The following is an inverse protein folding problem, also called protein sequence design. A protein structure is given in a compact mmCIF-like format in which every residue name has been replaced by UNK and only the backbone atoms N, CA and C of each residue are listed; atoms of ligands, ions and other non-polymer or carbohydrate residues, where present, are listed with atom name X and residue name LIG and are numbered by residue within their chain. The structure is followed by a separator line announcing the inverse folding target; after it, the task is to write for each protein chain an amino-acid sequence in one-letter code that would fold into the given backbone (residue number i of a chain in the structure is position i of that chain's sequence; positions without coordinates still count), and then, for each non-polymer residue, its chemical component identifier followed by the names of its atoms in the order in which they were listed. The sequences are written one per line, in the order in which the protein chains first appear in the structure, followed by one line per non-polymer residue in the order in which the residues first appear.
data_IF_344583946846
#
_entry.id   IF_344583946846
#
_cell.length_a   1.000
_cell.length_b   1.000
_cell.length_c   1.000
_cell.angle_alpha   90.00
_cell.angle_beta   90.00
_cell.angle_gamma   90.00
#
_symmetry.space_group_name_H-M   'P 1'
#
loop_
_entity.id
_entity.type
_entity.pdbx_description
1 polymer ?
#
# COMPACT_ATOMS: atom_id res chain seq x y z
N UNK A 1 -4.57 3.85 29.55
CA UNK A 1 -3.68 4.07 28.66
C UNK A 1 -3.92 6.10 28.15
N UNK A 2 -2.90 6.55 27.63
CA UNK A 2 -2.84 7.50 27.48
C UNK A 2 -3.98 8.11 25.88
N UNK A 3 -4.67 8.59 26.35
CA UNK A 3 -5.61 9.32 25.13
C UNK A 3 -5.11 10.25 24.21
N UNK A 4 -3.65 9.98 24.28
CA UNK A 4 -3.18 11.11 23.40
C UNK A 4 -1.97 10.83 22.18
N UNK A 5 -2.37 9.69 22.23
CA UNK A 5 -1.16 8.99 20.96
C UNK A 5 -1.81 8.68 19.88
N UNK A 6 -2.94 8.26 19.80
CA UNK A 6 -3.84 8.43 18.32
C UNK A 6 -5.25 8.30 18.59
N UNK A 7 -5.98 9.50 17.54
CA UNK A 7 -7.53 9.18 17.39
C UNK A 7 -8.25 7.95 16.37
N UNK A 8 -9.16 7.37 16.36
CA UNK A 8 -9.48 6.38 15.15
C UNK A 8 -10.87 7.60 14.51
N UNK A 9 -10.76 7.42 12.91
CA UNK A 9 -11.82 8.13 12.53
C UNK A 9 -12.31 7.25 10.79
N UNK A 10 -13.62 7.31 11.40
CA UNK A 10 -14.01 6.62 10.75
C UNK A 10 -15.38 7.00 9.85
N UNK A 11 -14.89 7.26 8.55
CA UNK A 11 -16.23 7.61 7.89
C UNK A 11 -17.18 6.47 6.91
N UNK A 12 -18.48 6.65 7.85
CA UNK A 12 -19.43 5.52 7.10
C UNK A 12 -20.95 5.97 6.30
N UNK A 13 -21.41 5.63 5.70
CA UNK A 13 -23.13 6.25 4.74
C UNK A 13 -23.72 4.98 4.34
N UNK A 14 -25.00 4.74 5.02
CA UNK A 14 -26.27 3.79 5.12
C UNK A 14 -25.17 2.42 5.31
N UNK A 15 -24.30 2.36 6.15
CA UNK A 15 -24.03 1.23 6.80
C UNK A 15 -23.91 0.85 8.02
N UNK A 16 -24.81 1.43 9.18
CA UNK A 16 -24.92 0.97 10.73
C UNK A 16 -24.35 0.00 11.04
N UNK A 17 -25.15 -1.26 9.81
CA UNK A 17 -25.19 -2.58 10.78
C UNK A 17 -23.80 -3.00 10.47
N UNK A 18 -23.17 -2.65 8.52
CA UNK A 18 -22.12 -2.94 8.34
C UNK A 18 -21.18 -2.82 9.42
N UNK A 19 -21.20 -1.51 10.12
CA UNK A 19 -19.77 -0.60 10.59
C UNK A 19 -19.79 -1.75 12.40
N UNK A 20 -21.25 -1.91 12.91
CA UNK A 20 -21.27 -2.32 13.96
C UNK A 20 -20.81 -3.97 13.78
N UNK A 21 -20.73 -4.67 12.97
CA UNK A 21 -20.83 -5.86 12.80
C UNK A 21 -19.04 -6.24 12.29
N UNK A 22 -18.51 -5.58 11.67
CA UNK A 22 -17.09 -5.36 11.12
C UNK A 22 -16.46 -4.43 11.66
N UNK A 23 -15.87 -3.30 11.19
CA UNK A 23 -15.45 -2.39 11.83
C UNK A 23 -14.88 -2.24 13.25
N UNK A 24 -16.04 -2.13 13.76
CA UNK A 24 -16.18 -1.86 15.40
C UNK A 24 -16.42 -2.93 16.09
N UNK A 25 -16.47 -4.03 15.70
CA UNK A 25 -16.10 -5.05 16.13
C UNK A 25 -14.87 -5.68 16.21
N UNK A 26 -14.17 -5.45 15.38
CA UNK A 26 -12.56 -5.87 15.01
C UNK A 26 -12.03 -4.36 15.77
N UNK A 27 -12.54 -3.46 15.82
CA UNK A 27 -11.43 -2.39 17.33
C UNK A 27 -12.38 -2.84 18.32
N UNK A 28 -12.81 -3.33 19.07
CA UNK A 28 -13.17 -4.32 20.05
C UNK A 28 -12.52 -5.39 20.30
N UNK A 29 -12.82 -6.60 19.30
CA UNK A 29 -11.76 -7.67 19.58
C UNK A 29 -10.15 -7.09 19.97
N UNK A 30 -9.72 -6.55 19.35
CA UNK A 30 -8.52 -5.83 19.89
C UNK A 30 -8.07 -4.76 21.08
N UNK A 31 -9.57 -4.15 21.87
CA UNK A 31 -9.58 -4.02 22.91
C UNK A 31 -9.00 -2.28 22.52
N UNK A 32 -9.33 -1.64 21.66
CA UNK A 32 -9.02 -0.07 21.57
C UNK A 32 -10.31 0.17 22.10
N UNK A 33 -10.22 1.37 22.65
CA UNK A 33 -10.78 2.04 23.95
C UNK A 33 -11.51 3.47 22.85
N UNK A 34 -12.80 3.00 22.88
CA UNK A 34 -13.80 3.62 22.63
C UNK A 34 -14.11 5.30 22.25
N UNK A 35 -13.21 5.22 23.43
CA UNK A 35 -12.80 7.18 23.31
C UNK A 35 -12.41 7.79 22.52
N UNK A 36 -11.68 6.70 21.76
CA UNK A 36 -10.91 7.15 20.68
C UNK A 36 -11.34 7.18 19.45
N UNK A 37 -12.52 6.71 19.21
CA UNK A 37 -13.37 6.00 17.77
C UNK A 37 -14.26 7.26 17.96
N UNK A 38 -13.99 8.22 16.33
CA UNK A 38 -14.95 9.14 15.94
C UNK A 38 -15.30 8.54 14.76
N UNK A 39 -16.91 8.52 14.57
CA UNK A 39 -17.44 8.14 13.31
C UNK A 39 -18.48 9.44 12.48
N UNK A 40 -17.58 9.20 11.65
CA UNK A 40 -18.45 10.77 10.47
C UNK A 40 -19.27 10.48 9.30
N UNK A 41 -20.41 10.87 9.61
CA UNK A 41 -21.71 10.61 8.85
C UNK A 41 -21.80 11.72 8.08
N UNK A 42 -23.00 11.55 6.90
CA UNK A 42 -23.22 12.32 5.68
C UNK A 42 -24.03 13.60 6.03
N UNK A 43 -25.23 13.17 7.35
CA UNK A 43 -26.30 14.27 7.91
C UNK A 43 -27.16 13.87 9.22
N UNK A 44 -28.03 14.58 9.32
CA UNK A 44 -28.31 14.32 10.63
C UNK A 44 -29.66 12.72 10.58
N UNK A 45 -29.41 12.63 9.58
CA UNK A 45 -30.86 11.71 9.55
C UNK A 45 -29.48 10.18 9.85
N UNK A 46 -28.38 10.25 9.04
CA UNK A 46 -27.60 8.85 9.06
C UNK A 46 -27.43 9.21 10.87
N UNK A 47 -27.03 10.44 10.98
CA UNK A 47 -26.67 10.32 12.95
C UNK A 47 -27.44 9.66 14.15
N UNK A 48 -29.06 9.50 13.10
CA UNK A 48 -29.89 9.73 14.08
C UNK A 48 -29.88 7.76 14.08
N UNK A 49 -29.92 7.52 12.47
CA UNK A 49 -29.86 5.85 12.29
C UNK A 49 -28.53 4.89 12.95
N UNK A 50 -27.74 5.77 12.92
CA UNK A 50 -26.21 4.92 13.71
C UNK A 50 -26.58 5.02 15.04
N UNK A 51 -26.86 5.98 15.84
CA UNK A 51 -27.68 6.52 17.16
C UNK A 51 -28.14 5.40 18.10
N UNK A 52 -29.10 4.67 16.83
CA UNK A 52 -29.75 3.75 17.24
C UNK A 52 -29.67 2.69 17.05
N UNK A 53 -28.76 2.40 15.96
CA UNK A 53 -28.41 0.77 15.76
C UNK A 53 -26.87 0.71 16.50
N UNK A 54 -26.20 1.90 16.94
CA UNK A 54 -24.95 1.25 17.13
C UNK A 54 -24.52 1.47 18.80
N UNK A 55 -23.74 0.35 19.83
CA UNK A 55 -23.87 -0.02 20.78
C UNK A 55 -23.36 1.93 21.59
N UNK A 56 -23.99 2.55 22.08
CA UNK A 56 -23.57 3.28 23.14
C UNK A 56 -21.74 3.70 23.60
N UNK A 57 -21.49 1.97 24.14
CA UNK A 57 -20.43 2.44 24.83
C UNK A 57 -19.32 2.07 23.24
N UNK A 58 -19.71 1.75 21.77
CA UNK A 58 -18.31 1.19 21.27
C UNK A 58 -18.00 2.29 20.38
N UNK A 59 -18.28 3.50 20.86
CA UNK A 59 -17.66 5.18 20.01
C UNK A 59 -17.55 5.97 21.21
N UNK A 60 -17.03 7.10 20.63
CA UNK A 60 -16.54 8.12 21.32
C UNK A 60 -17.89 9.46 20.79
N UNK A 61 -17.70 9.36 19.58
CA UNK A 61 -18.47 10.55 19.16
C UNK A 61 -19.23 10.12 17.92
N UNK A 62 -20.66 10.33 17.13
CA UNK A 62 -20.32 10.41 15.62
C UNK A 62 -20.52 11.94 15.49
N UNK A 63 -20.62 11.84 13.71
CA UNK A 63 -20.23 13.47 14.11
C UNK A 63 -20.78 13.58 12.41
N UNK A 64 -21.32 14.49 12.14
CA UNK A 64 -21.94 15.04 11.15
C UNK A 64 -21.08 15.94 10.29
N UNK A 65 -20.81 15.58 9.08
CA UNK A 65 -20.02 16.01 8.39
C UNK A 65 -20.23 16.43 6.95
N UNK A 66 -19.50 16.27 5.70
CA UNK A 66 -19.56 16.68 4.25
C UNK A 66 -20.46 15.46 3.84
N UNK A 67 -21.49 15.16 2.75
CA UNK A 67 -22.08 14.69 1.71
C UNK A 67 -20.68 14.04 1.19
N UNK A 68 -20.69 12.67 0.50
CA UNK A 68 -19.19 12.53 -0.93
C UNK A 68 -18.32 12.20 -0.21
N UNK A 69 -17.66 11.06 -0.88
CA UNK A 69 -16.30 10.37 -0.19
C UNK A 69 -15.13 12.03 0.02
N UNK A 70 -15.35 12.82 -1.34
CA UNK A 70 -14.30 13.72 -1.14
C UNK A 70 -14.36 14.74 -0.40
N UNK A 71 -15.42 14.90 -0.02
CA UNK A 71 -16.02 16.47 0.79
C UNK A 71 -15.67 15.69 2.67
N UNK A 72 -16.22 13.96 2.27
CA UNK A 72 -16.23 13.75 4.17
C UNK A 72 -14.62 13.82 4.20
N UNK A 73 -13.97 13.22 3.34
CA UNK A 73 -12.12 13.23 3.83
C UNK A 73 -11.35 14.94 3.48
N UNK A 74 -12.21 15.68 3.10
CA UNK A 74 -11.52 17.42 3.16
C UNK A 74 -12.14 17.99 4.79
N UNK A 75 -13.18 17.27 5.69
CA UNK A 75 -13.96 17.74 6.57
C UNK A 75 -13.36 17.07 7.69
N UNK A 76 -12.72 15.68 7.46
CA UNK A 76 -12.40 15.32 9.00
C UNK A 76 -11.06 15.64 9.06
N UNK A 77 -9.98 16.06 8.31
CA UNK A 77 -8.70 16.50 8.80
C UNK A 77 -9.30 18.18 9.10
N UNK A 78 -9.98 19.14 8.90
CA UNK A 78 -10.37 20.31 9.46
C UNK A 78 -10.84 20.00 11.17
N UNK A 79 -11.81 19.20 11.16
CA UNK A 79 -11.83 18.51 12.78
C UNK A 79 -10.61 18.52 13.54
N UNK A 80 -9.80 17.82 13.18
CA UNK A 80 -8.48 17.70 14.24
C UNK A 80 -7.87 18.32 14.10
N UNK A 81 -6.89 18.70 15.20
CA UNK A 81 -5.67 20.04 15.46
C UNK A 81 -4.28 19.37 14.24
N UNK A 82 -4.00 20.14 13.74
CA UNK A 82 -2.84 20.06 13.08
C UNK A 82 -1.85 19.22 13.47
N UNK A 83 -1.19 18.50 13.16
CA UNK A 83 -0.12 17.37 13.79
C UNK A 83 -0.74 16.86 14.75
N UNK A 84 -1.49 16.44 14.80
CA UNK A 84 -2.60 15.23 15.64
C UNK A 84 -2.28 13.98 14.87
N UNK A 85 -2.52 12.50 15.69
CA UNK A 85 -2.42 11.40 14.85
C UNK A 85 -3.60 10.65 14.80
N UNK A 86 -3.77 10.71 13.08
CA UNK A 86 -5.42 10.29 13.28
C UNK A 86 -5.11 8.71 12.38
N UNK A 87 -5.65 7.74 12.60
CA UNK A 87 -6.10 6.71 12.32
C UNK A 87 -7.31 6.61 11.42
N UNK A 88 -7.10 6.05 10.24
CA UNK A 88 -8.11 6.71 9.25
C UNK A 88 -8.77 4.72 8.81
N UNK A 89 -9.59 4.31 9.12
CA UNK A 89 -10.53 3.37 9.04
C UNK A 89 -11.73 2.92 8.32
N UNK A 90 -11.56 2.55 7.25
CA UNK A 90 -13.50 2.43 6.41
C UNK A 90 -14.12 1.49 7.45
N UNK A 91 -15.38 1.55 7.12
CA UNK A 91 -16.61 1.38 7.65
C UNK A 91 -16.70 -0.39 7.76
N UNK A 92 -15.97 -1.36 6.54
CA UNK A 92 -15.99 -2.37 6.55
C UNK A 92 -15.14 -3.46 6.49
N UNK A 93 -13.88 -2.96 7.11
CA UNK A 93 -12.93 -4.26 7.82
C UNK A 93 -13.59 -5.35 8.57
N UNK A 94 -13.45 -6.23 7.48
CA UNK A 94 -13.87 -7.42 8.80
C UNK A 94 -12.71 -7.93 9.68
N UNK A 95 -11.51 -8.06 9.22
CA UNK A 95 -10.06 -8.70 9.85
C UNK A 95 -8.94 -7.78 9.48
N UNK A 96 -7.80 -7.69 9.86
CA UNK A 96 -6.75 -7.39 10.15
C UNK A 96 -5.62 -8.70 9.95
N UNK A 97 -4.77 -8.76 9.16
CA UNK A 97 -4.16 -9.61 9.14
C UNK A 97 -2.26 -9.46 9.12
N UNK A 98 -1.60 -10.71 9.76
CA UNK A 98 -0.17 -9.90 9.82
C UNK A 98 0.24 -11.39 8.71
N UNK A 99 1.05 -11.51 7.65
CA UNK A 99 1.94 -11.58 7.10
C UNK A 99 2.73 -12.94 8.05
N UNK A 100 3.17 -14.35 8.07
CA UNK A 100 4.01 -15.29 8.88
C UNK A 100 4.47 -15.81 7.42
N UNK A 101 6.20 -16.00 7.75
CA UNK A 101 6.59 -16.49 6.94
C UNK A 101 7.29 -17.71 7.77
N UNK A 102 7.37 -19.28 7.09
CA UNK A 102 7.36 -20.05 8.28
C UNK A 102 6.97 -20.13 9.76
N UNK A 103 5.95 -19.59 9.83
CA UNK A 103 5.53 -19.09 11.39
C UNK A 103 6.28 -18.46 11.89
N UNK A 104 6.83 -17.35 11.53
CA UNK A 104 7.60 -16.31 11.22
C UNK A 104 7.67 -14.83 11.36
N UNK A 105 7.44 -13.82 11.46
CA UNK A 105 6.89 -12.80 11.58
C UNK A 105 7.98 -12.12 10.25
N UNK A 106 7.88 -12.46 8.81
CA UNK A 106 9.29 -12.54 8.01
C UNK A 106 10.22 -11.22 8.51
N UNK A 107 10.06 -10.03 8.63
CA UNK A 107 10.88 -8.93 9.61
C UNK A 107 11.36 -9.47 10.45
N UNK A 108 11.46 -10.81 10.87
CA UNK A 108 11.95 -11.25 11.72
C UNK A 108 13.00 -12.42 11.54
N UNK A 109 13.26 -12.81 9.74
CA UNK A 109 13.56 -13.69 9.39
C UNK A 109 15.33 -13.57 8.94
N UNK A 110 16.18 -14.34 8.33
CA UNK A 110 17.01 -14.09 7.88
C UNK A 110 16.48 -14.10 6.16
N UNK A 111 18.11 -13.61 4.95
CA UNK A 111 17.40 -13.89 3.75
C UNK A 111 17.24 -15.12 3.11
N UNK A 112 18.61 -16.17 3.72
CA UNK A 112 18.61 -17.51 3.58
C UNK A 112 17.55 -18.79 4.05
N UNK A 113 16.47 -17.53 4.67
CA UNK A 113 14.97 -18.91 5.05
C UNK A 113 14.03 -18.49 4.42
N UNK A 114 13.85 -17.12 4.22
CA UNK A 114 12.90 -16.13 3.69
C UNK A 114 12.54 -16.47 2.01
N UNK A 115 11.43 -17.77 1.79
CA UNK A 115 10.98 -17.58 0.66
C UNK A 115 9.29 -17.85 0.65
N UNK A 116 8.85 -16.80 -0.09
CA UNK A 116 7.39 -16.03 -0.66
C UNK A 116 6.38 -17.57 -0.34
N UNK A 117 6.62 -18.39 -0.80
CA UNK A 117 5.73 -19.45 -1.00
C UNK A 117 5.32 -20.24 0.29
N UNK A 118 6.05 -19.84 0.94
CA UNK A 118 5.56 -20.38 2.70
C UNK A 118 4.95 -18.99 3.40
N UNK A 119 4.54 -17.75 2.41
CA UNK A 119 3.89 -16.53 3.26
C UNK A 119 2.08 -17.61 3.40
N UNK A 120 1.82 -16.73 4.89
CA UNK A 120 0.58 -17.29 5.48
C UNK A 120 -0.10 -16.11 5.91
N UNK A 121 -1.72 -15.80 6.12
CA UNK A 121 -1.71 -14.78 6.43
C UNK A 121 -2.51 -15.34 7.84
N UNK A 122 -2.37 -14.13 9.22
CA UNK A 122 -2.52 -14.83 10.52
C UNK A 122 -3.35 -13.72 11.13
N UNK A 123 -4.46 -13.78 11.60
CA UNK A 123 -5.16 -12.31 12.24
C UNK A 123 -3.81 -11.80 13.39
N UNK A 124 -3.79 -10.54 13.08
CA UNK A 124 -3.08 -9.57 14.26
C UNK A 124 -2.92 -9.82 15.41
N UNK A 125 -2.42 -10.23 16.10
CA UNK A 125 -2.74 -10.17 18.08
C UNK A 125 -2.86 -8.57 18.41
N UNK A 126 -2.56 -7.84 17.75
CA UNK A 126 -2.66 -6.69 18.74
C UNK A 126 -2.64 -5.68 17.48
N UNK A 127 -4.06 -4.98 17.50
CA UNK A 127 -3.72 -3.81 16.40
C UNK A 127 -3.48 -2.38 16.86
N UNK A 128 -3.80 -2.35 18.26
CA UNK A 128 -3.35 -1.31 19.18
C UNK A 128 -2.21 -1.37 18.91
N UNK A 129 -1.50 -2.07 19.64
CA UNK A 129 0.29 -1.70 19.74
C UNK A 129 0.76 -1.52 18.41
N UNK A 130 0.48 -2.41 17.34
CA UNK A 130 0.53 -2.12 15.60
C UNK A 130 0.28 -0.50 15.41
N UNK A 131 -0.71 0.03 15.46
CA UNK A 131 -1.31 1.46 15.60
C UNK A 131 -0.03 2.14 15.96
N UNK A 132 0.47 1.97 17.26
CA UNK A 132 1.52 2.94 18.03
C UNK A 132 3.00 2.96 17.58
N UNK A 133 2.97 1.75 17.19
CA UNK A 133 4.15 1.06 16.52
C UNK A 133 4.49 1.84 14.93
N UNK A 134 3.42 1.51 14.29
CA UNK A 134 3.35 2.40 13.08
C UNK A 134 3.63 3.80 13.28
N UNK A 135 3.09 4.40 14.20
CA UNK A 135 3.40 6.27 14.22
C UNK A 135 5.08 6.73 14.69
N UNK A 136 5.13 5.51 15.49
CA UNK A 136 6.41 5.56 15.93
C UNK A 136 7.70 5.63 15.13
N UNK A 137 7.18 4.65 14.24
CA UNK A 137 8.04 4.35 12.86
C UNK A 137 8.24 5.43 11.53
N UNK A 138 6.63 6.13 11.99
CA UNK A 138 6.13 6.76 11.28
C UNK A 138 7.39 8.65 11.28
N UNK A 139 7.28 8.70 12.70
CA UNK A 139 7.88 9.85 13.01
C UNK A 139 9.39 9.64 13.28
N UNK A 140 9.66 8.37 13.14
CA UNK A 140 11.55 8.20 13.06
C UNK A 140 11.69 8.34 11.51
N UNK A 141 10.96 8.07 10.44
CA UNK A 141 11.70 7.74 9.50
C UNK A 141 10.85 9.55 8.88
N UNK A 142 10.41 10.25 9.77
CA UNK A 142 10.16 11.54 8.83
C UNK A 142 9.07 11.41 7.62
N UNK A 143 7.99 10.56 8.24
CA UNK A 143 6.89 10.33 7.38
C UNK A 143 5.98 10.38 7.52
N UNK A 144 4.79 11.72 7.57
CA UNK A 144 3.33 11.75 7.96
C UNK A 144 2.37 10.97 7.55
N UNK A 145 2.57 10.02 6.68
CA UNK A 145 1.35 9.38 5.89
C UNK A 145 1.97 7.82 6.14
N UNK A 146 1.31 6.89 6.53
CA UNK A 146 1.77 5.30 6.55
C UNK A 146 0.50 4.43 6.55
N UNK A 147 0.50 3.20 5.72
CA UNK A 147 -0.25 2.42 5.70
C UNK A 147 -0.22 0.87 5.22
N UNK A 148 -1.13 0.43 4.86
CA UNK A 148 -0.80 -1.19 4.93
C UNK A 148 -1.20 -1.49 3.45
N UNK A 149 -0.59 -2.90 3.38
CA UNK A 149 -0.66 -3.70 1.79
C UNK A 149 -2.06 -3.69 1.18
N UNK A 150 -1.99 -3.29 0.29
CA UNK A 150 -3.69 -3.17 -0.36
C UNK A 150 -4.58 -4.08 -0.95
N UNK A 151 -3.86 -5.41 -0.99
CA UNK A 151 -4.33 -6.52 -1.20
C UNK A 151 -4.26 -7.56 -0.50
N UNK A 152 -5.03 -8.33 0.10
CA UNK A 152 -5.06 -9.62 0.94
C UNK A 152 -4.46 -10.63 0.20
N UNK A 153 -3.01 -10.66 -0.50
CA UNK A 153 -2.76 -12.00 -1.08
C UNK A 153 -1.22 -12.29 -0.51
N UNK A 154 -0.99 -12.69 0.64
CA UNK A 154 0.56 -13.08 0.91
C UNK A 154 1.42 -13.76 0.11
N UNK A 155 1.19 -13.78 -0.84
CA UNK A 155 2.22 -14.64 -1.87
C UNK A 155 3.33 -12.94 -2.43
N UNK A 156 2.24 -12.03 -2.42
CA UNK A 156 3.09 -10.45 -2.92
C UNK A 156 3.54 -10.00 -2.12
N UNK A 157 3.00 -10.01 -0.73
CA UNK A 157 2.93 -9.42 0.63
C UNK A 157 4.83 -9.72 0.73
N UNK A 158 5.68 -9.11 0.23
CA UNK A 158 7.61 -9.53 0.23
C UNK A 158 8.58 -8.34 0.85
N UNK A 159 9.42 -8.44 1.36
CA UNK A 159 9.92 -7.16 0.96
C UNK A 159 10.26 -6.04 0.37
N UNK A 160 10.54 -5.18 0.10
CA UNK A 160 10.77 -4.29 -0.62
C UNK A 160 12.03 -3.77 -1.13
N UNK A 161 12.96 -3.60 -0.14
CA UNK A 161 14.54 -3.94 -0.25
C UNK A 161 15.36 -4.49 -0.44
N UNK A 162 17.10 -4.44 -0.47
CA UNK A 162 17.68 -5.10 -0.34
C UNK A 162 17.42 -5.91 0.54
N UNK A 163 17.09 -5.81 1.91
CA UNK A 163 16.68 -6.57 3.21
C UNK A 163 15.77 -7.15 3.46
N UNK A 164 15.81 -8.02 3.37
CA UNK A 164 15.06 -8.98 3.09
C UNK A 164 13.99 -9.22 4.42
N UNK A 165 14.53 -8.72 5.82
CA UNK A 165 13.97 -8.23 6.74
C UNK A 165 12.97 -6.93 7.05
N UNK A 166 13.05 -6.16 5.63
CA UNK A 166 12.70 -4.56 5.86
C UNK A 166 11.13 -5.33 5.44
N UNK A 167 10.20 -5.31 5.95
CA UNK A 167 8.76 -5.10 4.79
C UNK A 167 8.20 -3.94 5.23
N UNK A 168 9.07 -2.86 4.96
CA UNK A 168 8.85 -1.54 5.38
C UNK A 168 8.92 -0.99 3.72
N UNK A 169 8.34 -0.25 3.43
CA UNK A 169 8.57 0.58 2.01
C UNK A 169 8.92 2.42 2.42
N UNK A 170 9.87 3.07 1.89
CA UNK A 170 9.45 4.85 2.28
C UNK A 170 9.70 5.02 0.83
N UNK A 171 9.49 4.62 -0.15
CA UNK A 171 9.88 5.06 -1.86
C UNK A 171 7.67 5.68 -2.10
N UNK A 172 7.59 6.00 -2.91
CA UNK A 172 6.75 6.43 -3.79
C UNK A 172 5.18 5.29 -4.02
N UNK A 173 4.34 4.83 -2.98
CA UNK A 173 3.67 3.79 -3.11
C UNK A 173 2.77 4.08 -2.82
N UNK A 174 1.40 3.32 -2.76
CA UNK A 174 0.19 3.17 -3.25
C UNK A 174 -0.28 2.96 -1.67
N UNK A 175 -0.65 3.69 -1.01
CA UNK A 175 -1.34 4.29 0.77
C UNK A 175 -2.77 3.89 0.51
N UNK A 176 -3.33 2.76 0.79
CA UNK A 176 -4.98 3.22 0.50
C UNK A 176 -5.33 3.47 1.69
N UNK A 177 -6.93 3.99 1.42
CA UNK A 177 -7.15 4.30 2.23
C UNK A 177 -8.55 3.81 2.98
N UNK A 178 -8.67 2.26 3.27
CA UNK A 178 -9.61 1.61 3.99
C UNK A 178 -8.67 1.22 5.48
N UNK A 179 -7.57 1.83 5.29
CA UNK A 179 -6.66 1.75 6.84
C UNK A 179 -5.20 2.50 6.51
N UNK A 180 -5.01 3.87 7.09
CA UNK A 180 -3.86 4.08 6.76
C UNK A 180 -3.78 5.26 8.31
N UNK A 181 -2.82 5.24 8.56
CA UNK A 181 -2.66 6.86 9.83
C UNK A 181 -1.35 7.68 8.95
N UNK A 182 -2.14 9.16 9.32
CA UNK A 182 -1.21 10.23 9.01
C UNK A 182 -1.31 11.01 10.56
N UNK A 183 -0.25 11.97 10.29
CA UNK A 183 0.33 12.99 11.50
C UNK A 183 -0.68 14.07 10.50
N UNK A 184 -1.42 14.53 10.96
CA UNK A 184 -2.83 15.49 10.26
C UNK A 184 -1.35 16.70 9.55
N UNK A 185 -1.52 16.86 8.66
CA UNK A 185 -1.40 18.08 7.91
C UNK A 185 -2.55 17.99 6.89
N UNK A 186 -3.17 19.22 7.09
CA UNK A 186 -4.73 19.93 6.63
C UNK A 186 -4.31 20.66 5.20
N UNK A 187 -2.98 20.96 5.04
CA UNK A 187 -2.87 21.59 3.43
C UNK A 187 -2.58 20.04 3.02
N UNK A 188 -2.18 19.11 3.05
CA UNK A 188 -1.93 17.87 2.45
C UNK A 188 -2.92 16.51 2.14
N UNK A 189 -4.03 16.56 3.11
CA UNK A 189 -5.22 16.07 3.38
C UNK A 189 -6.07 16.65 1.91
N UNK A 190 -6.10 17.69 1.76
CA UNK A 190 -7.36 17.99 0.57
C UNK A 190 -7.19 17.19 -0.44
N UNK A 191 -8.34 16.75 -0.69
CA UNK A 191 -8.62 15.84 -2.00
C UNK A 191 -9.30 17.03 -3.48
N UNK A 192 -8.73 16.72 -4.64
CA UNK A 192 -9.80 17.18 -5.19
C UNK A 192 -10.47 16.22 -6.11
N UNK A 193 -10.09 14.95 -6.20
CA UNK A 193 -11.32 13.87 -6.96
C UNK A 193 -11.49 13.30 -5.94
N UNK A 194 -13.02 12.36 -6.42
CA UNK A 194 -13.55 11.24 -5.74
C UNK A 194 -13.22 10.10 -6.00
N UNK A 195 -13.02 9.60 -6.84
CA UNK A 195 -12.14 8.45 -7.34
C UNK A 195 -10.58 8.34 -7.09
N UNK A 196 -10.21 7.39 -6.41
CA UNK A 196 -8.47 7.54 -6.29
C UNK A 196 -8.14 8.93 -5.81
N UNK A 197 -8.59 8.99 -4.51
CA UNK A 197 -8.27 10.20 -3.49
C UNK A 197 -7.15 9.68 -2.67
N UNK A 198 -7.31 8.79 -2.52
CA UNK A 198 -5.75 8.02 -1.70
C UNK A 198 -4.85 7.68 -2.39
N UNK A 199 -4.81 7.42 -3.98
CA UNK A 199 -3.88 8.09 -4.83
C UNK A 199 -3.17 9.39 -4.70
N UNK A 200 -4.04 10.35 -4.84
CA UNK A 200 -3.94 12.33 -4.89
C UNK A 200 -3.30 11.87 -2.96
N UNK A 201 -4.11 11.76 -2.12
CA UNK A 201 -2.85 11.98 -0.39
C UNK A 201 -1.72 10.99 -0.43
N UNK A 202 -1.41 9.84 -1.63
CA UNK A 202 -0.20 9.30 -1.21
C UNK A 202 1.00 9.81 -2.12
N UNK A 203 0.84 10.72 -3.08
CA UNK A 203 1.52 11.44 -4.28
C UNK A 203 1.97 12.67 -3.11
N UNK A 204 1.16 13.59 -2.93
CA UNK A 204 0.84 14.70 -1.70
C UNK A 204 1.73 14.52 -0.61
N UNK A 205 1.59 13.79 0.38
CA UNK A 205 2.64 13.21 1.37
C UNK A 205 3.89 12.45 1.18
N UNK A 206 3.97 12.54 -0.12
CA UNK A 206 5.41 11.79 -1.01
C UNK A 206 5.85 12.93 -1.18
N UNK A 207 5.50 13.94 -2.05
CA UNK A 207 5.86 14.91 -2.29
C UNK A 207 6.62 16.15 -1.10
N UNK A 208 5.42 15.86 0.18
CA UNK A 208 6.32 16.45 1.02
C UNK A 208 7.24 15.79 1.71
N UNK A 209 7.19 14.55 2.29
CA UNK A 209 8.23 14.35 3.07
C UNK A 209 9.10 13.02 2.57
N UNK A 210 9.47 13.55 0.34
CA UNK A 210 9.91 13.19 -0.03
C UNK A 210 10.04 11.07 0.20
N UNK A 211 8.87 10.68 0.80
CA UNK A 211 8.52 9.35 0.83
C UNK A 211 7.42 9.30 1.46
N UNK A 212 6.63 7.97 1.76
CA UNK A 212 5.52 6.99 2.51
C UNK A 212 5.90 6.01 3.06
N UNK A 213 5.45 5.76 4.24
CA UNK A 213 5.59 4.49 4.75
C UNK A 213 4.24 3.31 4.56
N UNK A 214 4.95 2.50 3.75
CA UNK A 214 4.03 1.15 4.07
C UNK A 214 4.69 -0.10 4.27
N UNK A 215 3.73 -0.58 5.40
CA UNK A 215 4.08 -2.06 5.87
C UNK A 215 3.36 -3.22 4.84
N UNK A 216 4.37 -3.82 4.16
CA UNK A 216 4.35 -4.69 3.41
C UNK A 216 3.76 -6.25 3.75
N UNK A 217 3.51 -6.30 4.88
CA UNK A 217 3.36 -7.21 5.63
C UNK A 217 2.12 -7.72 6.70
N UNK A 218 1.54 -6.62 6.52
CA UNK A 218 0.25 -6.01 7.23
C UNK A 218 -0.94 -5.67 6.30
N UNK A 219 -2.22 -6.43 6.22
CA UNK A 219 -3.14 -6.02 5.49
C UNK A 219 -4.22 -6.25 5.78
N UNK A 220 -5.85 -6.06 5.00
CA UNK A 220 -6.89 -6.20 5.69
C UNK A 220 -7.73 -6.98 4.87
N UNK A 221 -8.63 -7.72 5.37
CA UNK A 221 -9.90 -8.56 4.66
C UNK A 221 -11.34 -7.05 4.54
N UNK A 222 -11.31 -6.61 3.29
CA UNK A 222 -12.71 -5.97 2.87
C UNK A 222 -13.52 -6.66 1.92
N UNK A 223 -15.17 -6.02 2.04
CA UNK A 223 -15.39 -6.73 0.48
C UNK A 223 -15.65 -5.15 -0.05
N UNK A 224 -14.50 -4.80 -0.87
CA UNK A 224 -14.43 -3.59 -1.85
C UNK A 224 -15.51 -4.12 -3.27
N UNK A 225 -16.09 -2.85 -3.50
CA UNK A 225 -16.93 -3.43 -4.08
C UNK A 225 -18.51 -3.94 -4.37
N UNK A 226 -18.36 -4.82 -3.74
CA UNK A 226 -19.97 -5.48 -2.98
C UNK A 226 -20.69 -5.01 -1.78
N UNK A 227 -20.34 -4.20 -1.01
CA UNK A 227 -21.29 -3.93 0.18
C UNK A 227 -22.37 -2.86 -0.35
N UNK A 228 -23.30 -3.21 -0.06
CA UNK A 228 -24.28 -2.16 -0.18
C UNK A 228 -23.79 -0.74 0.38
N UNK A 229 -24.17 0.00 -0.26
CA UNK A 229 -24.37 1.80 0.57
C UNK A 229 -22.63 2.51 0.19
N UNK A 230 -22.01 2.93 1.08
CA UNK A 230 -20.65 3.26 0.82
C UNK A 230 -20.92 4.17 -0.75
N UNK A 231 -19.18 4.32 -0.91
CA UNK A 231 -19.05 5.09 -2.31
C UNK A 231 -19.30 4.94 -3.69
N UNK A 232 -20.10 3.19 -3.75
CA UNK A 232 -20.15 2.23 -4.65
C UNK A 232 -22.21 3.04 -5.61
N UNK A 233 -22.55 3.55 -3.81
CA UNK A 233 -23.56 4.23 -4.52
C UNK A 233 -23.63 5.32 -5.42
N UNK A 234 -22.70 6.23 -5.89
CA UNK A 234 -22.49 7.02 -7.07
C UNK A 234 -21.66 6.94 -7.72
N UNK A 235 -20.05 5.35 -8.01
CA UNK A 235 -19.30 5.45 -8.20
C UNK A 235 -19.74 4.34 -10.15
N UNK A 236 -19.06 5.52 -10.78
CA UNK A 236 -19.56 4.81 -12.13
C UNK A 236 -17.68 4.12 -12.83
N UNK A 237 -18.16 3.79 -14.10
CA UNK A 237 -16.64 3.67 -15.23
C UNK A 237 -16.18 5.00 -15.68
N UNK A 238 -16.68 5.60 -15.91
CA UNK A 238 -16.24 7.27 -16.43
C UNK A 238 -15.64 8.10 -15.02
N UNK A 239 -16.46 8.14 -14.11
CA UNK A 239 -15.84 8.88 -12.95
C UNK A 239 -14.69 8.57 -12.50
N UNK A 240 -14.47 7.21 -12.23
CA UNK A 240 -13.24 6.09 -12.10
C UNK A 240 -11.90 6.79 -13.21
N UNK A 241 -12.59 6.85 -14.36
CA UNK A 241 -11.15 6.99 -15.13
C UNK A 241 -11.49 8.54 -15.61
N UNK A 242 -11.88 9.84 -15.32
CA UNK A 242 -12.06 10.79 -15.24
C UNK A 242 -10.53 11.56 -14.12
N UNK A 243 -11.01 10.29 -12.77
CA UNK A 243 -10.26 10.94 -12.06
C UNK A 243 -8.49 10.07 -12.16
N UNK A 244 -8.70 9.28 -12.86
CA UNK A 244 -7.40 8.73 -13.16
C UNK A 244 -6.12 9.63 -14.18
N UNK A 245 -7.27 10.20 -15.14
CA UNK A 245 -7.07 11.29 -15.96
C UNK A 245 -6.21 12.08 -15.44
N UNK A 246 -7.14 12.65 -14.56
CA UNK A 246 -6.15 14.08 -13.53
C UNK A 246 -5.56 13.99 -13.22
N UNK A 247 -5.37 12.86 -12.29
CA UNK A 247 -3.82 12.06 -11.88
C UNK A 247 -3.12 12.44 -12.41
N UNK A 248 -2.97 11.21 -13.51
CA UNK A 248 -1.81 11.71 -14.79
C UNK A 248 -1.21 13.01 -15.21
N UNK A 249 -2.19 14.02 -15.78
CA UNK A 249 -2.28 15.18 -16.32
C UNK A 249 -1.44 16.16 -14.65
N UNK A 250 -1.77 15.87 -13.67
CA UNK A 250 -1.44 16.32 -12.54
C UNK A 250 -0.13 16.03 -11.83
N UNK A 251 0.16 15.07 -12.07
CA UNK A 251 1.46 14.41 -11.54
C UNK A 251 2.12 13.56 -12.84
N UNK A 252 2.26 14.12 -13.87
CA UNK A 252 2.70 13.03 -15.09
C UNK A 252 4.19 12.59 -14.97
N UNK A 253 4.98 12.88 -13.82
CA UNK A 253 6.37 12.34 -13.37
C UNK A 253 6.07 11.22 -12.46
N UNK A 254 4.90 11.63 -11.59
CA UNK A 254 5.02 10.48 -10.60
C UNK A 254 3.79 8.93 -10.55
N UNK A 255 3.08 9.08 -11.64
CA UNK A 255 1.96 8.42 -12.20
C UNK A 255 1.59 7.76 -13.58
N UNK A 256 0.92 6.90 -14.14
CA UNK A 256 1.09 6.60 -15.10
C UNK A 256 -0.33 6.28 -15.37
N UNK A 257 -1.42 6.02 -16.57
CA UNK A 257 -2.76 5.15 -16.76
C UNK A 257 -2.24 3.69 -16.85
N UNK A 258 -2.94 2.31 -16.26
CA UNK A 258 -3.03 0.99 -16.48
C UNK A 258 -4.29 0.60 -16.72
N UNK A 259 -4.62 0.61 -17.93
CA UNK A 259 -5.86 0.09 -18.33
C UNK A 259 -5.92 -1.43 -19.00
N UNK A 260 -4.56 -1.99 -18.98
CA UNK A 260 -4.65 -3.00 -19.02
C UNK A 260 -5.28 -4.85 -18.44
N UNK A 261 -5.98 -3.54 -16.71
CA UNK A 261 -6.61 -4.68 -15.99
C UNK A 261 -8.03 -5.38 -16.68
N UNK A 262 -8.16 -6.64 -15.94
CA UNK A 262 -8.88 -7.65 -16.39
C UNK A 262 -10.35 -6.96 -15.36
N UNK A 263 -10.62 -6.13 -14.56
CA UNK A 263 -11.75 -5.57 -14.08
C UNK A 263 -12.11 -4.51 -14.84
N UNK A 264 -11.92 -4.07 -16.09
CA UNK A 264 -12.12 -2.78 -16.65
C UNK A 264 -12.36 -1.78 -16.33
N UNK A 265 -11.60 -1.83 -15.15
CA UNK A 265 -11.62 -0.43 -14.36
C UNK A 265 -10.51 0.59 -15.10
N UNK A 266 -10.23 1.43 -15.12
CA UNK A 266 -8.88 2.39 -15.28
C UNK A 266 -8.20 2.52 -14.46
N UNK A 267 -6.94 1.85 -13.74
CA UNK A 267 -6.13 2.14 -12.75
C UNK A 267 -5.03 3.23 -12.62
N UNK A 268 -4.34 3.49 -11.55
CA UNK A 268 -3.09 4.48 -11.96
C UNK A 268 -1.85 3.83 -11.16
N UNK A 269 -0.91 3.96 -12.06
CA UNK A 269 0.56 3.28 -11.08
C UNK A 269 1.45 4.20 -11.08
N UNK A 270 1.61 4.12 -9.73
CA UNK A 270 2.55 4.85 -9.40
C UNK A 270 4.18 4.56 -9.37
N UNK A 271 4.32 5.66 -9.94
CA UNK A 271 6.58 4.77 -10.13
C UNK A 271 6.88 6.77 -10.21
N UNK A 272 7.76 7.11 -9.94
CA UNK A 272 8.71 8.83 -9.41
C UNK A 272 9.77 8.04 -11.00
N UNK A 273 9.58 8.86 -11.72
CA UNK A 273 10.19 9.20 -13.22
C UNK A 273 11.52 10.47 -13.23
N UNK A 274 10.98 11.12 -12.18
CA UNK A 274 12.21 12.00 -12.13
C UNK A 274 13.67 12.06 -11.92
N UNK A 275 14.05 11.17 -10.88
CA UNK A 275 15.34 10.22 -11.16
C UNK A 275 16.07 10.11 -13.00
N UNK A 276 14.94 9.59 -13.50
CA UNK A 276 14.89 8.89 -14.73
C UNK A 276 15.52 10.03 -15.85
N UNK A 277 14.81 11.14 -15.10
CA UNK A 277 15.20 12.35 -17.03
C UNK A 277 16.53 13.22 -16.82
N UNK A 278 17.15 12.78 -15.46
CA UNK A 278 18.25 13.37 -15.08
C UNK A 278 19.46 12.77 -15.82
N UNK A 279 19.17 11.42 -16.00
CA UNK A 279 20.11 11.12 -16.25
C UNK A 279 20.37 10.56 -17.85
N UNK A 280 19.24 11.19 -18.50
CA UNK A 280 19.57 10.93 -19.99
C UNK A 280 19.66 12.19 -20.61
N UNK A 281 19.70 13.37 -19.78
CA UNK A 281 19.90 14.59 -20.20
C UNK A 281 21.60 14.67 -19.60
N UNK A 282 21.84 14.14 -18.51
CA UNK A 282 23.72 14.07 -18.65
C UNK A 282 24.40 13.48 -19.37
N UNK A 283 23.88 12.26 -20.40
CA UNK A 283 24.35 11.06 -21.80
C UNK A 283 24.34 12.35 -22.90
N UNK A 284 23.58 13.59 -22.97
CA UNK A 284 23.91 14.18 -24.36
C UNK A 284 25.04 15.49 -23.97
N UNK A 285 25.26 15.74 -22.86
CA UNK A 285 26.88 16.99 -22.37
C UNK A 285 27.48 16.05 -21.98
N UNK A 286 28.09 15.68 -21.95
CA UNK A 286 29.55 14.61 -22.05
C UNK A 286 30.38 15.73 -23.30
N UNK A 287 30.66 17.28 -23.25
CA UNK A 287 31.44 17.76 -23.79
C UNK A 287 32.60 18.68 -22.05
N UNK A 288 33.83 18.08 -22.12
CA UNK A 288 35.04 18.11 -21.12
C UNK A 288 35.28 19.17 -20.70
N UNK A 289 34.88 18.94 -19.13
CA UNK A 289 35.52 20.13 -18.15
C UNK A 289 35.93 19.22 -16.96
N UNK A 290 37.56 19.15 -16.97
CA UNK A 290 38.34 18.73 -15.71
C UNK A 290 38.48 19.81 -14.78
N UNK A 291 37.89 19.73 -13.40
CA UNK A 291 38.64 20.39 -12.27
C UNK A 291 38.79 19.85 -11.76
N UNK A 292 40.07 19.78 -11.71
CA UNK A 292 41.74 19.38 -10.17
C UNK A 292 40.81 20.84 -9.00
N UNK A 293 40.96 19.97 -8.01
CA UNK A 293 40.78 20.82 -6.39
C UNK A 293 41.85 20.54 -5.58
N UNK A 294 43.11 20.94 -5.80
CA UNK A 294 44.41 20.45 -4.97
C UNK A 294 43.50 21.51 -3.27
N UNK A 295 43.32 20.60 -2.14
CA UNK A 295 43.41 21.49 -1.30
C UNK A 295 44.72 21.28 -0.14
N UNK A 296 45.28 22.05 0.01
CA UNK A 296 46.62 22.25 0.60
C UNK A 296 45.67 21.59 2.52
N UNK A 297 46.27 20.67 3.31
CA UNK A 297 46.69 21.02 4.86
C UNK A 297 47.99 21.14 5.35
N UNK A 298 48.37 21.83 5.93
CA UNK A 298 49.95 21.96 6.46
C UNK A 298 50.27 21.02 7.56
N UNK A 299 51.54 20.61 7.59
CA UNK A 299 52.21 19.25 8.38
C UNK A 299 52.23 19.63 9.58
N UNK A 300 52.74 18.88 10.88
CA UNK A 300 53.06 18.98 11.58
C UNK A 300 54.27 17.48 11.85
N UNK A 301 54.97 17.14 11.62
CA UNK A 301 56.22 16.66 11.53
C UNK A 301 56.21 16.04 13.02
N UNK A 302 56.01 14.40 13.46
CA UNK A 302 56.73 13.67 14.42
C UNK A 302 57.38 12.73 13.87
N UNK A 303 59.19 12.80 13.65
CA UNK A 303 59.77 11.21 13.16
C UNK A 303 59.77 10.60 14.27
N UNK A 304 59.33 9.15 14.54
CA UNK A 304 60.29 8.14 15.28
C UNK A 304 60.16 7.27 14.59
N UNK A 305 61.58 6.10 14.37
CA UNK A 305 61.73 5.38 13.54
C UNK A 305 62.18 4.10 14.41
N UNK A 306 61.08 3.00 13.92
CA UNK A 306 61.75 1.59 14.23
C UNK A 306 61.36 0.71 13.37
N UNK A 307 61.82 0.11 12.42
CA UNK A 307 61.48 -1.01 11.42
C UNK A 307 61.52 -2.59 11.89
N UNK A 308 61.11 -3.52 11.36
CA UNK A 308 60.24 -3.59 10.45
C UNK A 308 59.80 -5.07 11.06
N UNK A 309 58.70 -5.88 10.39
CA UNK A 309 58.42 -7.24 10.30
C UNK A 309 57.19 -7.73 9.50
N UNK A 310 57.85 -8.75 8.33
CA UNK A 310 57.26 -8.86 6.88
C UNK A 310 55.97 -9.71 7.24
N UNK A 311 55.06 -9.75 6.07
CA UNK A 311 54.24 -10.77 5.79
C UNK A 311 53.92 -10.89 4.25
N UNK A 312 54.52 -11.79 3.40
CA UNK A 312 54.77 -12.38 1.94
C UNK A 312 52.65 -12.48 1.95
N UNK A 313 52.00 -12.14 0.85
CA UNK A 313 50.76 -12.60 0.70
C UNK A 313 50.84 -12.96 -0.62
N UNK A 314 51.05 -14.21 -0.60
CA UNK A 314 50.78 -15.13 -2.36
C UNK A 314 49.95 -14.89 -2.80
N UNK A 315 49.56 -14.20 -4.14
CA UNK A 315 48.50 -14.31 -5.27
C UNK A 315 48.63 -15.82 -5.63
N UNK A 316 47.89 -16.28 -5.84
CA UNK A 316 46.93 -17.49 -6.13
C UNK A 316 45.97 -17.20 -7.27
N UNK A 317 46.37 -17.34 -9.04
CA UNK A 317 45.59 -16.89 -9.98
C UNK A 317 45.22 -17.92 -9.96
N UNK A 318 43.29 -17.73 -10.04
CA UNK A 318 42.67 -19.06 -10.18
C UNK A 318 42.11 -19.04 -12.13
N UNK A 319 42.38 -20.32 -12.67
CA UNK A 319 42.51 -20.37 -14.01
C UNK A 319 40.49 -19.89 -14.34
N UNK A 320 40.87 -19.94 -15.59
CA UNK A 320 39.38 -19.50 -16.26
C UNK A 320 38.51 -20.80 -16.36
N UNK A 321 37.45 -21.32 -16.21
CA UNK A 321 36.87 -22.33 -16.66
C UNK A 321 35.60 -21.86 -17.73
N UNK A 322 35.81 -22.30 -18.86
CA UNK A 322 35.07 -22.15 -19.86
C UNK A 322 33.73 -22.05 -20.11
N UNK A 323 32.91 -20.82 -20.18
CA UNK A 323 30.86 -21.18 -19.95
C UNK A 323 30.69 -21.54 -21.57
N UNK A 324 30.67 -22.76 -21.82
CA UNK A 324 29.62 -23.08 -23.18
C UNK A 324 28.14 -22.71 -23.21
N UNK A 325 27.81 -21.63 -24.40
CA UNK A 325 26.54 -21.53 -24.11
C UNK A 325 25.60 -22.51 -24.49
N UNK A 326 24.68 -23.19 -23.66
CA UNK A 326 23.54 -23.38 -24.86
C UNK A 326 22.39 -22.85 -24.86
N UNK A 327 21.82 -22.64 -26.42
CA UNK A 327 20.99 -22.03 -26.54
C UNK A 327 19.28 -22.52 -26.55
N UNK A 328 18.49 -21.97 -25.89
CA UNK A 328 16.86 -22.46 -25.54
C UNK A 328 16.37 -22.84 -27.06
N UNK A 329 15.65 -24.37 -26.64
CA UNK A 329 14.87 -24.57 -27.66
C UNK A 329 13.33 -24.23 -27.71
N UNK A 330 12.97 -23.62 -27.88
CA UNK A 330 12.22 -22.38 -28.79
C UNK A 330 11.29 -23.58 -29.39
N UNK A 331 11.42 -24.01 -30.16
CA UNK A 331 10.56 -24.92 -31.71
C UNK A 331 9.51 -25.92 -30.58
N UNK A 332 10.89 -26.77 -29.89
CA UNK A 332 9.83 -27.94 -29.37
C UNK A 332 8.67 -27.79 -28.64
N UNK A 333 9.08 -26.41 -27.85
CA UNK A 333 7.55 -26.47 -26.96
C UNK A 333 6.78 -25.54 -27.64
N UNK A 334 6.79 -24.90 -29.11
CA UNK A 334 5.25 -24.58 -29.66
C UNK A 334 4.92 -25.68 -30.22
N UNK A 335 5.51 -26.45 -30.90
CA UNK A 335 4.62 -27.72 -31.71
C UNK A 335 4.12 -28.65 -30.46
N UNK A 336 4.62 -28.85 -28.86
CA UNK A 336 3.97 -28.93 -27.55
C UNK A 336 2.46 -28.59 -27.75
N UNK A 337 2.01 -27.40 -27.60
CA UNK A 337 1.01 -26.12 -27.82
C UNK A 337 0.29 -26.76 -28.62
N UNK A 338 0.47 -26.38 -29.58
CA UNK A 338 -0.17 -27.20 -30.72
C UNK A 338 -1.18 -28.36 -31.11
N UNK A 339 -0.70 -29.53 -30.57
CA UNK A 339 -1.31 -30.73 -30.33
C UNK A 339 -2.06 -30.99 -29.04
N UNK A 340 -1.84 -29.85 -28.62
CA UNK A 340 -3.07 -29.49 -27.33
C UNK A 340 -4.71 -29.35 -28.00
N UNK A 341 -4.46 -28.30 -28.67
CA UNK A 341 -5.60 -27.67 -29.52
C UNK A 341 -6.63 -28.48 -30.12
N UNK A 342 -6.41 -29.32 -30.66
CA UNK A 342 -6.96 -30.09 -31.51
C UNK A 342 -7.83 -31.53 -31.27
N UNK A 343 -8.39 -31.20 -29.79
CA UNK A 343 -9.31 -32.56 -29.37
C UNK A 343 -10.27 -31.99 -28.81
N UNK A 344 -11.31 -31.38 -29.61
CA UNK A 344 -12.87 -30.93 -29.76
C UNK A 344 -13.69 -31.53 -30.27
N UNK A 345 -14.90 -32.23 -30.03
CA UNK A 345 -16.04 -33.50 -30.27
C UNK A 345 -15.87 -34.64 -29.37
N UNK A 346 -16.71 -35.05 -28.54
CA UNK A 346 -17.85 -35.21 -28.66
C UNK A 346 -19.22 -34.71 -27.75
N UNK A 347 -20.30 -33.84 -28.08
CA UNK A 347 -21.12 -33.70 -26.75
C UNK A 347 -22.45 -35.15 -26.95
N UNK A 348 -22.40 -35.53 -26.14
CA UNK A 348 -24.04 -36.50 -26.10
C UNK A 348 -25.46 -35.83 -26.43
N UNK A 349 -25.93 -36.45 -27.04
CA UNK A 349 -27.38 -36.03 -27.44
C UNK A 349 -28.33 -36.42 -25.75
N UNK A 350 -28.93 -35.10 -25.28
CA UNK A 350 -30.05 -35.91 -24.20
C UNK A 350 -31.45 -35.44 -24.74
N UNK A 351 -32.31 -36.56 -25.18
CA UNK A 351 -33.50 -36.72 -25.47
C UNK A 351 -34.61 -35.72 -24.08
N UNK A 352 -34.96 -34.46 -24.56
CA UNK A 352 -36.50 -33.69 -24.17
C UNK A 352 -37.69 -34.25 -24.99
N UNK A 353 -38.54 -34.69 -24.27
CA UNK A 353 -39.82 -35.10 -24.60
C UNK A 353 -40.97 -33.93 -25.36
N UNK A 354 -41.23 -34.23 -26.38
CA UNK A 354 -42.64 -33.73 -27.39
C UNK A 354 -43.84 -32.93 -26.22
N UNK A 355 -44.57 -32.26 -26.38
CA UNK A 355 -45.65 -32.07 -25.49
C UNK A 355 -46.25 -31.10 -26.28
N UNK A 356 -47.52 -31.33 -27.49
CA UNK A 356 -48.10 -31.10 -28.16
C UNK A 356 -49.13 -29.46 -27.92
N UNK A 357 -49.00 -28.85 -28.49
CA UNK A 357 -50.25 -27.72 -28.23
C UNK A 357 -51.62 -28.33 -29.01
N UNK A 358 -52.56 -28.49 -28.65
CA UNK A 358 -53.76 -29.00 -28.79
C UNK A 358 -55.21 -28.47 -27.97
N UNK A 359 -55.95 -27.31 -28.58
CA UNK A 359 -56.85 -26.89 -28.72
C UNK A 359 -57.17 -26.25 -26.91
#
# INVERSE_FOLDING_TARGET
MSLNKYVVAIPSYKRPTTLKNKSLRVLQEHNIDPKRINIFVSDKEQENIYKKELPNNSYNKIIVGEPGIKNIRNFMPKYFKEGQKIFYMDDDISEVFQNFNQNKVPNKLNKNTYDKKYNKLKKIKNLHNFIEEAFSLAKKKKMDNWGVYPVENPYFMKPTTKEPEDFTSTYLSYIIGFMTGVINNRKEEIRTIDDKEDYERSIKYYLKDGGVLRFNNITCRTNCYKEPGGMQVERTKQRIHDSAVYLTKKYPQLCSLNTKKKSGFTEVRLKDKRENNNNNNNNNNNSNYSYSNNINKPETKIIDLSKPSSCKMKIKLKEHKKITMKKPNFLNNLMRQLKKKTKLKEIPKKNLPIRKCGM
#
